data_IF_095077902411
#
_entry.id   IF_095077902411
#
_cell.length_a   1.000
_cell.length_b   1.000
_cell.length_c   1.000
_cell.angle_alpha   90.00
_cell.angle_beta   90.00
_cell.angle_gamma   90.00
#
_symmetry.space_group_name_H-M   'P 1'
#
loop_
_entity.id
_entity.type
_entity.pdbx_description
1 polymer ?
#
# COMPACT_ATOMS: atom_id res chain seq x y z
N UNK A 1 -2.04 -26.47 9.42
CA UNK A 1 -1.96 -24.86 9.08
C UNK A 1 -1.46 -24.72 7.87
N UNK A 2 -1.86 -23.92 7.21
CA UNK A 2 -1.76 -23.65 5.97
C UNK A 2 -0.30 -23.12 5.39
N UNK A 3 -0.06 -22.87 6.12
CA UNK A 3 1.52 -22.04 6.00
C UNK A 3 2.41 -22.76 6.45
N UNK A 4 3.26 -23.24 5.99
CA UNK A 4 5.16 -23.44 6.57
C UNK A 4 5.81 -22.81 8.09
N UNK A 5 5.82 -23.52 8.93
CA UNK A 5 5.87 -23.19 10.40
C UNK A 5 7.01 -22.07 10.53
N UNK A 6 8.04 -21.77 9.61
CA UNK A 6 9.30 -21.51 9.73
C UNK A 6 9.89 -20.65 8.85
N UNK A 7 9.32 -20.03 7.26
CA UNK A 7 10.08 -19.99 6.38
C UNK A 7 8.60 -18.49 6.07
N UNK A 8 9.27 -17.41 6.38
CA UNK A 8 8.65 -15.58 6.28
C UNK A 8 9.67 -15.05 4.97
N UNK A 9 8.31 -14.60 4.17
CA UNK A 9 8.77 -13.58 2.75
C UNK A 9 8.81 -12.16 3.51
N UNK A 10 10.37 -11.49 3.21
CA UNK A 10 10.17 -10.13 3.55
C UNK A 10 10.19 -9.46 2.35
N UNK A 11 9.41 -8.14 2.22
CA UNK A 11 9.69 -7.00 1.09
C UNK A 11 11.59 -6.49 1.28
N UNK A 12 11.66 -6.44 0.04
CA UNK A 12 13.08 -5.95 -0.19
C UNK A 12 13.21 -4.94 0.89
N UNK A 13 14.10 -4.38 1.87
CA UNK A 13 14.75 -3.45 2.95
C UNK A 13 14.81 -1.92 1.79
N UNK A 14 15.45 -2.02 0.82
CA UNK A 14 15.81 -0.57 0.14
C UNK A 14 14.40 -0.19 -0.76
N UNK A 15 13.13 -1.27 -1.09
CA UNK A 15 12.35 -0.58 -1.34
C UNK A 15 11.11 -0.04 -0.40
N UNK A 16 11.54 -0.61 0.73
CA UNK A 16 10.36 0.07 2.31
C UNK A 16 11.07 0.80 3.11
N UNK A 17 12.82 1.39 2.93
CA UNK A 17 13.50 2.43 2.84
C UNK A 17 13.25 3.71 1.63
N UNK A 18 13.06 3.34 0.66
CA UNK A 18 12.48 3.92 -0.28
C UNK A 18 10.91 4.55 -0.34
N UNK A 19 10.04 4.25 0.35
CA UNK A 19 8.60 4.30 0.82
C UNK A 19 8.99 5.32 1.87
N UNK A 20 9.33 4.98 3.07
CA UNK A 20 9.65 5.53 4.52
C UNK A 20 10.20 6.93 4.05
N UNK A 21 11.40 7.31 2.94
CA UNK A 21 12.08 8.46 2.79
C UNK A 21 11.44 9.04 1.69
N UNK A 22 10.22 8.67 1.17
CA UNK A 22 9.34 9.46 0.26
C UNK A 22 8.71 10.46 0.86
N UNK A 23 9.13 11.90 0.15
CA UNK A 23 8.44 13.53 0.85
C UNK A 23 7.20 13.39 0.48
N UNK A 24 6.26 13.76 1.09
CA UNK A 24 4.26 14.30 0.54
C UNK A 24 4.84 14.80 -0.34
N UNK A 25 3.22 14.30 -1.20
CA UNK A 25 3.46 14.39 -2.35
C UNK A 25 2.80 15.90 -2.53
N UNK A 26 3.26 16.64 -3.87
CA UNK A 26 3.03 18.18 -3.52
C UNK A 26 2.07 18.02 -5.24
N UNK A 27 2.26 17.19 -5.82
CA UNK A 27 1.30 17.11 -6.86
C UNK A 27 0.64 15.67 -7.54
N UNK A 28 -0.23 15.82 -8.21
CA UNK A 28 -1.06 14.46 -8.59
C UNK A 28 0.04 13.55 -9.01
N UNK A 29 1.22 13.94 -9.96
CA UNK A 29 2.21 13.09 -10.87
C UNK A 29 3.58 12.51 -9.09
N UNK A 30 3.36 13.57 -8.64
CA UNK A 30 4.12 12.52 -7.33
C UNK A 30 3.37 11.74 -6.49
N UNK A 31 1.70 11.71 -6.80
CA UNK A 31 0.84 11.26 -5.98
C UNK A 31 1.08 9.77 -6.49
N UNK A 32 0.77 9.81 -8.06
CA UNK A 32 0.67 8.84 -7.99
C UNK A 32 2.01 7.87 -8.62
N UNK A 33 3.13 8.56 -8.16
CA UNK A 33 4.90 7.93 -8.20
C UNK A 33 4.44 7.66 -6.33
N UNK A 34 4.19 8.21 -5.79
CA UNK A 34 3.95 6.98 -4.72
C UNK A 34 2.96 6.37 -4.39
N UNK A 35 1.92 6.07 -5.17
CA UNK A 35 1.18 5.13 -4.78
C UNK A 35 1.58 3.54 -5.58
N UNK A 36 2.33 4.17 -6.55
CA UNK A 36 2.81 2.94 -7.62
C UNK A 36 3.96 2.18 -6.96
N UNK A 37 4.94 2.95 -5.85
CA UNK A 37 5.91 2.90 -4.84
C UNK A 37 5.08 1.63 -3.75
N UNK A 38 4.28 2.01 -3.14
CA UNK A 38 3.15 1.26 -2.02
C UNK A 38 2.78 -0.01 -2.61
N UNK A 39 2.08 0.18 -3.71
CA UNK A 39 1.64 -0.93 -4.61
C UNK A 39 2.50 -2.15 -4.72
N UNK A 40 3.50 -2.13 -4.84
CA UNK A 40 4.40 -3.27 -5.08
C UNK A 40 4.34 -3.86 -3.52
N UNK A 41 3.99 -3.21 -1.96
CA UNK A 41 4.24 -3.76 -0.90
C UNK A 41 3.00 -3.63 -0.32
N UNK A 42 1.77 -3.79 -1.14
CA UNK A 42 0.45 -3.50 -0.82
C UNK A 42 -0.11 -5.06 0.22
N UNK A 43 0.86 -5.94 -0.09
CA UNK A 43 0.50 -7.29 0.33
C UNK A 43 0.98 -7.54 1.79
N UNK A 44 1.55 -6.09 2.36
CA UNK A 44 2.51 -6.02 3.24
C UNK A 44 1.38 -5.14 4.24
N UNK A 45 0.44 -4.55 3.65
CA UNK A 45 -0.26 -3.42 4.17
C UNK A 45 -1.90 -4.26 4.59
N UNK A 46 -2.02 -4.09 6.18
CA UNK A 46 -3.34 -4.51 5.98
C UNK A 46 -3.89 -3.35 5.85
N UNK A 47 -5.64 -3.53 5.26
CA UNK A 47 -6.51 -2.71 5.11
C UNK A 47 -6.31 -1.70 3.90
N UNK A 48 -5.28 -2.40 3.02
CA UNK A 48 -4.22 -1.37 1.99
C UNK A 48 -5.56 -0.60 0.83
N UNK A 49 -6.85 -1.37 0.54
CA UNK A 49 -7.75 -0.48 0.12
C UNK A 49 -8.32 0.43 0.54
N UNK A 50 -8.89 0.58 1.84
CA UNK A 50 -9.49 1.32 2.62
C UNK A 50 -8.11 2.75 3.09
N UNK A 51 -6.97 2.35 3.30
CA UNK A 51 -5.72 3.63 3.31
C UNK A 51 -5.62 3.89 2.24
N UNK A 52 -5.39 3.37 0.77
CA UNK A 52 -5.22 3.82 -0.35
C UNK A 52 -6.30 4.51 -1.07
N UNK A 53 -7.66 4.51 -0.68
CA UNK A 53 -9.12 4.96 -1.63
C UNK A 53 -9.16 6.41 -1.14
N UNK A 54 -8.19 7.17 -0.10
CA UNK A 54 -8.53 8.54 -0.13
C UNK A 54 -7.34 9.31 -0.97
N UNK A 55 -6.55 8.71 -0.98
CA UNK A 55 -5.40 9.19 -2.33
C UNK A 55 -5.48 8.87 -3.84
N UNK A 56 -6.36 7.68 -4.16
CA UNK A 56 -6.85 7.54 -5.08
C UNK A 56 -7.75 7.45 -5.59
N UNK A 57 -9.03 8.43 -4.89
CA UNK A 57 -9.88 9.98 -4.76
C UNK A 57 -9.43 11.07 -5.55
N UNK A 58 -8.18 11.46 -4.98
CA UNK A 58 -7.82 12.97 -5.71
C UNK A 58 -6.69 12.47 -6.92
N UNK A 59 -6.74 11.15 -7.61
CA UNK A 59 -6.30 10.83 -9.03
C UNK A 59 -7.64 10.57 -10.00
N UNK A 60 -8.77 10.31 -9.40
CA UNK A 60 -10.23 10.41 -10.11
C UNK A 60 -10.29 11.58 -11.15
N UNK A 61 -10.43 11.50 -12.72
CA UNK A 61 -10.98 12.40 -13.78
C UNK A 61 -9.56 13.16 -14.19
N UNK A 62 -7.91 13.15 -13.41
CA UNK A 62 -6.79 13.25 -13.46
C UNK A 62 -6.30 12.41 -14.61
N UNK A 63 -5.66 13.36 -15.89
CA UNK A 63 -4.73 12.50 -17.13
C UNK A 63 -3.56 12.02 -16.55
N UNK A 64 -3.26 11.15 -17.40
CA UNK A 64 -1.64 11.00 -16.79
C UNK A 64 -0.73 12.02 -16.89
N UNK A 65 -0.63 12.99 -17.83
CA UNK A 65 0.05 14.45 -17.86
C UNK A 65 -0.34 15.02 -16.81
N UNK A 66 -1.67 15.53 -15.81
CA UNK A 66 -2.12 15.86 -14.94
C UNK A 66 -0.78 16.13 -13.60
N UNK A 67 -0.32 17.52 -13.65
CA UNK A 67 0.61 17.90 -12.83
C UNK A 67 0.02 19.06 -11.58
N UNK A 68 -1.64 18.92 -11.34
CA UNK A 68 -2.46 19.95 -10.39
C UNK A 68 -2.08 19.82 -8.85
N UNK A 69 -1.73 20.45 -8.39
CA UNK A 69 -0.99 19.96 -7.15
C UNK A 69 -1.97 19.76 -6.06
N UNK A 70 -1.74 18.83 -5.45
CA UNK A 70 -2.28 17.99 -4.31
C UNK A 70 -3.27 18.84 -3.27
N UNK A 71 -3.75 18.62 -2.94
CA UNK A 71 -5.33 19.03 -2.04
C UNK A 71 -4.18 18.42 -0.54
N UNK A 72 -3.72 18.81 0.20
CA UNK A 72 -3.46 18.42 1.32
C UNK A 72 -4.28 19.04 2.18
N UNK A 73 -5.25 18.04 2.55
CA UNK A 73 -6.46 17.66 3.89
C UNK A 73 -5.80 16.99 4.41
N UNK A 74 -6.25 16.67 6.10
CA UNK A 74 -6.31 15.86 6.82
C UNK A 74 -6.23 14.32 6.65
N UNK A 75 -7.41 14.20 5.81
CA UNK A 75 -7.42 12.45 5.66
C UNK A 75 -6.29 12.31 4.35
N UNK A 76 -5.71 12.76 3.39
CA UNK A 76 -4.84 12.63 2.56
C UNK A 76 -3.70 12.44 3.54
N UNK A 77 -3.19 13.35 4.35
CA UNK A 77 -2.35 13.40 5.27
C UNK A 77 -1.84 12.09 6.04
N UNK A 78 -3.19 11.74 6.79
CA UNK A 78 -3.17 11.02 7.83
C UNK A 78 -3.28 9.56 7.12
N UNK A 79 -4.02 9.19 5.76
CA UNK A 79 -3.58 7.93 4.72
C UNK A 79 -2.45 8.00 4.55
N UNK A 80 -1.60 8.99 4.06
CA UNK A 80 -0.39 9.03 3.86
C UNK A 80 0.37 8.32 4.97
N UNK A 81 0.38 8.58 6.05
CA UNK A 81 0.88 8.66 7.46
C UNK A 81 0.73 7.14 7.55
N UNK A 82 -0.35 6.15 7.87
CA UNK A 82 -1.00 5.31 7.83
C UNK A 82 -0.05 4.43 6.92
N UNK A 83 -0.33 4.91 5.89
CA UNK A 83 0.46 3.64 4.84
C UNK A 83 1.98 3.81 5.31
N UNK A 84 2.64 4.51 5.38
CA UNK A 84 4.03 4.27 5.70
C UNK A 84 4.21 3.64 7.03
N UNK A 85 3.62 3.87 8.22
CA UNK A 85 3.48 3.07 9.22
C UNK A 85 3.48 1.90 9.18
N UNK A 86 2.06 1.16 8.39
CA UNK A 86 1.32 -0.19 8.44
C UNK A 86 3.02 -0.69 7.91
N UNK A 87 3.82 -0.27 6.99
CA UNK A 87 4.85 -0.94 6.14
C UNK A 87 6.07 -1.02 7.00
N UNK A 88 6.27 0.00 7.94
CA UNK A 88 6.96 -0.29 9.12
C UNK A 88 6.72 -1.38 10.00
N UNK A 89 5.78 -1.25 10.47
CA UNK A 89 5.63 -2.47 11.61
C UNK A 89 4.85 -3.81 10.61
N UNK A 90 4.19 -4.16 9.66
CA UNK A 90 3.65 -5.25 9.23
C UNK A 90 4.81 -6.31 8.36
N UNK A 91 6.08 -6.40 8.51
CA UNK A 91 6.85 -6.85 7.61
C UNK A 91 7.07 -8.48 7.79
N UNK A 92 5.97 -9.60 7.94
CA UNK A 92 6.15 -10.60 7.53
C UNK A 92 5.05 -11.40 7.16
N UNK A 93 5.34 -12.21 5.66
CA UNK A 93 3.95 -13.06 5.01
C UNK A 93 4.77 -14.63 5.62
N UNK A 94 3.91 -15.26 5.48
CA UNK A 94 4.40 -16.63 5.93
C UNK A 94 3.90 -17.29 4.47
N UNK A 95 5.36 -18.01 4.00
CA UNK A 95 5.27 -18.77 3.09
C UNK A 95 4.17 -20.52 2.59
N UNK A 96 3.26 -19.99 1.75
CA UNK A 96 2.01 -20.95 1.60
C UNK A 96 2.76 -22.41 1.92
N UNK A 97 2.36 -23.31 2.01
CA UNK A 97 2.42 -24.76 2.09
C UNK A 97 1.69 -25.38 0.94
N UNK A 98 1.94 -25.43 -0.38
CA UNK A 98 1.86 -26.15 -1.61
C UNK A 98 1.25 -27.79 -1.43
N UNK A 99 1.33 -28.02 -0.17
CA UNK A 99 1.22 -30.09 0.00
C UNK A 99 -0.62 -29.57 0.22
N UNK A 100 -0.76 -28.63 0.99
CA UNK A 100 -2.45 -28.34 1.30
C UNK A 100 -3.39 -27.88 0.70
N UNK A 101 -4.37 -27.87 0.64
CA UNK A 101 -5.47 -27.17 -0.10
C UNK A 101 -5.81 -25.93 0.22
N UNK A 102 -6.00 -25.11 -0.44
CA UNK A 102 -6.11 -23.33 -0.47
C UNK A 102 -7.70 -23.20 -0.52
N UNK A 103 -7.65 -22.12 1.07
CA UNK A 103 -9.06 -21.71 0.84
C UNK A 103 -9.42 -20.57 0.57
N UNK A 104 -9.94 -19.97 -0.43
CA UNK A 104 -10.28 -18.62 -0.73
C UNK A 104 -11.58 -18.15 -0.03
N UNK A 105 -11.37 -17.23 0.85
CA UNK A 105 -12.68 -16.35 1.36
C UNK A 105 -12.57 -14.90 1.05
N UNK A 106 -13.93 -14.52 0.11
CA UNK A 106 -14.48 -13.52 -0.44
C UNK A 106 -15.12 -12.78 0.71
N UNK A 107 -14.27 -10.94 0.97
CA UNK A 107 -15.36 -10.18 1.52
C UNK A 107 -15.46 -9.23 0.49
N UNK A 108 -16.61 -8.48 1.02
CA UNK A 108 -16.94 -7.04 -0.05
C UNK A 108 -17.64 -6.06 0.56
N UNK A 109 -16.98 -4.63 0.37
CA UNK A 109 -17.66 -3.51 1.13
C UNK A 109 -18.05 -2.66 0.37
N UNK A 110 -18.65 -1.65 -0.16
CA UNK A 110 -18.98 -0.33 -0.69
C UNK A 110 -18.35 0.66 0.05
N UNK A 111 -17.11 0.67 -0.99
CA UNK A 111 -15.69 1.46 -0.99
C UNK A 111 -16.75 2.69 -2.15
#
# INVERSE_FOLDING_TARGET
MLFRKDIYIKPDPAKIESIQKYPFPTNIKGLRSFLGLVNYSREYVRDYASLTSPLFNELKGETKSSSRRLICNEEINESFIKIKKSLSEGIKRKQPDFTKDFILTTDASNL
#
